data_IF_322130488173
#
_entry.id   IF_322130488173
#
_cell.length_a   1.000
_cell.length_b   1.000
_cell.length_c   1.000
_cell.angle_alpha   90.00
_cell.angle_beta   90.00
_cell.angle_gamma   90.00
#
_symmetry.space_group_name_H-M   'P 1'
#
loop_
_entity.id
_entity.type
_entity.pdbx_description
1 polymer ?
#
# COMPACT_ATOMS: atom_id res chain seq x y z
N UNK A 1 0.90 4.13 -4.38
CA UNK A 1 2.30 4.95 -4.50
C UNK A 1 3.44 4.00 -3.83
N UNK A 2 4.18 4.22 -4.98
CA UNK A 2 5.79 2.57 -4.70
C UNK A 2 6.50 3.51 -3.52
N UNK A 3 6.87 1.98 -2.38
CA UNK A 3 7.75 2.46 -1.74
C UNK A 3 9.11 3.57 -2.34
N UNK A 4 9.40 4.74 -1.40
CA UNK A 4 10.33 4.83 -1.54
C UNK A 4 12.11 4.25 -0.83
N UNK A 5 12.74 4.30 -2.11
CA UNK A 5 14.17 3.51 -1.51
C UNK A 5 14.98 4.39 -0.83
N UNK A 6 14.85 3.74 0.53
CA UNK A 6 16.29 4.84 1.15
C UNK A 6 17.29 4.09 0.78
N UNK A 7 18.47 5.21 -0.10
CA UNK A 7 19.59 4.71 -0.34
C UNK A 7 20.33 5.05 1.14
N UNK A 8 21.46 4.24 1.16
CA UNK A 8 22.01 3.87 2.25
C UNK A 8 23.10 5.24 1.40
N UNK A 9 24.03 5.55 2.28
CA UNK A 9 25.20 6.63 2.07
C UNK A 9 26.54 5.43 1.91
N UNK A 10 26.96 6.01 1.07
CA UNK A 10 27.95 5.14 0.44
C UNK A 10 29.53 5.71 1.54
N UNK A 11 29.89 4.65 2.48
CA UNK A 11 31.24 5.19 2.98
C UNK A 11 32.05 5.28 1.79
N UNK A 12 32.47 6.76 1.67
CA UNK A 12 33.86 7.16 0.63
C UNK A 12 35.00 6.73 1.77
N UNK A 13 35.84 5.48 1.35
CA UNK A 13 37.33 4.95 1.11
C UNK A 13 38.25 6.47 1.27
N UNK A 14 38.83 6.54 2.66
CA UNK A 14 39.95 7.57 2.20
C UNK A 14 41.05 7.01 1.42
N UNK A 15 41.67 7.74 0.32
CA UNK A 15 42.37 7.22 -0.33
C UNK A 15 43.73 8.34 0.51
N UNK A 16 44.36 7.82 0.89
CA UNK A 16 45.64 7.59 1.32
C UNK A 16 46.86 8.34 0.46
N UNK A 17 46.95 9.33 -0.34
CA UNK A 17 47.75 9.84 -0.77
C UNK A 17 48.95 9.67 0.20
N UNK A 18 49.99 8.64 -0.38
CA UNK A 18 51.54 8.42 0.45
C UNK A 18 52.22 9.22 -1.00
N UNK A 19 52.29 10.64 -0.40
CA UNK A 19 53.15 11.12 -0.96
C UNK A 19 55.15 10.65 -0.90
N UNK A 20 55.79 9.92 -1.68
CA UNK A 20 56.72 9.73 -2.16
C UNK A 20 57.54 10.99 -2.44
N UNK A 21 57.99 11.83 -1.16
CA UNK A 21 59.48 12.41 -1.02
C UNK A 21 60.76 11.78 -1.67
N UNK A 22 60.80 11.57 -2.82
CA UNK A 22 61.69 11.69 -3.72
C UNK A 22 62.66 12.69 -3.25
N UNK A 23 63.99 12.90 -2.40
CA UNK A 23 64.64 13.27 -2.46
C UNK A 23 65.73 13.36 -3.05
N UNK A 24 65.89 14.32 -4.40
CA UNK A 24 67.04 14.26 -5.28
C UNK A 24 68.23 14.20 -4.70
N UNK A 25 69.14 13.14 -5.33
CA UNK A 25 70.54 13.27 -5.01
C UNK A 25 71.29 14.11 -5.87
N UNK A 26 71.54 15.37 -5.30
CA UNK A 26 72.50 15.88 -5.85
C UNK A 26 73.90 15.59 -6.15
N UNK A 27 74.40 15.18 -6.98
CA UNK A 27 75.60 14.72 -7.85
C UNK A 27 76.82 15.64 -6.98
N UNK A 28 77.29 15.31 -6.13
CA UNK A 28 78.54 16.20 -5.40
C UNK A 28 79.63 15.51 -5.96
N UNK A 29 80.33 16.44 -6.84
CA UNK A 29 81.79 16.34 -7.91
C UNK A 29 82.60 15.48 -6.51
N UNK A 30 83.46 14.67 -6.96
CA UNK A 30 84.37 13.77 -6.40
C UNK A 30 85.84 15.02 -6.09
N UNK A 31 86.02 15.67 -5.29
CA UNK A 31 86.68 16.33 -4.40
C UNK A 31 88.31 15.05 -4.76
N UNK A 32 89.15 14.77 -4.70
CA UNK A 32 89.83 13.29 -3.66
C UNK A 32 90.84 14.52 -2.33
N UNK A 33 90.00 12.84 -1.46
CA UNK A 33 90.52 13.42 0.14
C UNK A 33 92.37 13.11 0.16
N UNK A 34 92.64 14.31 0.46
CA UNK A 34 93.70 14.36 0.78
C UNK A 34 93.92 13.56 2.31
N UNK A 35 94.14 12.42 2.48
CA UNK A 35 94.70 11.74 3.43
C UNK A 35 94.99 12.23 4.49
N UNK A 36 94.21 13.14 5.68
CA UNK A 36 94.85 13.15 7.26
C UNK A 36 93.96 11.65 7.84
N UNK A 37 95.37 11.18 7.97
CA UNK A 37 94.75 9.99 8.86
C UNK A 37 94.53 10.10 10.35
N UNK A 38 93.04 9.77 10.37
CA UNK A 38 92.25 10.63 11.52
C UNK A 38 92.26 9.30 11.86
N UNK A 39 92.91 8.28 12.57
CA UNK A 39 92.54 7.02 13.45
C UNK A 39 91.61 7.23 13.83
N UNK A 40 89.86 7.35 14.37
CA UNK A 40 89.19 7.32 15.39
C UNK A 40 89.64 6.72 16.38
N UNK A 41 89.82 7.08 17.23
CA UNK A 41 90.50 6.78 18.40
C UNK A 41 89.34 5.75 19.25
N UNK A 42 90.04 4.74 20.55
CA UNK A 42 89.19 3.77 20.81
C UNK A 42 88.23 4.41 21.39
N UNK A 43 88.62 5.49 22.22
CA UNK A 43 87.70 6.12 22.81
C UNK A 43 85.88 6.94 21.71
N UNK A 44 86.55 7.05 20.72
CA UNK A 44 85.91 7.51 20.07
C UNK A 44 84.75 6.68 19.00
N UNK A 45 85.31 5.23 19.09
CA UNK A 45 84.53 3.77 18.91
C UNK A 45 83.41 3.68 20.03
N UNK A 46 83.72 3.90 20.97
CA UNK A 46 83.00 3.58 22.76
C UNK A 46 82.33 4.56 23.13
N UNK A 47 82.27 6.08 22.77
CA UNK A 47 81.15 7.10 22.82
C UNK A 47 80.41 6.77 21.68
N UNK A 48 80.34 6.52 20.36
CA UNK A 48 79.65 6.09 19.27
C UNK A 48 78.76 4.73 19.62
N UNK A 49 79.34 3.59 19.93
CA UNK A 49 78.78 2.26 20.77
C UNK A 49 77.74 2.81 21.55
N UNK A 50 78.09 3.56 22.47
CA UNK A 50 77.40 4.11 23.87
C UNK A 50 76.22 4.90 23.52
N UNK A 51 76.46 5.86 22.65
CA UNK A 51 75.51 6.53 22.10
C UNK A 51 74.30 5.53 21.35
N UNK A 52 74.78 5.12 20.61
CA UNK A 52 74.15 4.01 19.58
C UNK A 52 73.25 2.98 20.66
N UNK A 53 73.59 2.32 21.80
CA UNK A 53 73.03 1.31 22.61
C UNK A 53 72.10 2.17 23.36
N UNK A 54 72.11 3.38 23.82
CA UNK A 54 71.49 4.48 24.24
C UNK A 54 70.26 5.29 23.52
N UNK A 55 70.44 5.15 22.05
CA UNK A 55 69.45 5.35 20.99
C UNK A 55 68.37 3.96 21.08
N UNK A 56 69.06 2.90 20.37
CA UNK A 56 68.53 1.60 20.63
C UNK A 56 67.72 1.76 21.68
N UNK A 57 67.69 1.91 23.05
CA UNK A 57 67.23 1.60 24.11
C UNK A 57 66.12 2.43 24.52
N UNK A 58 66.31 3.70 24.13
CA UNK A 58 64.83 4.95 23.79
C UNK A 58 64.04 4.79 22.87
N UNK A 59 64.39 4.11 21.72
CA UNK A 59 63.34 3.31 21.02
C UNK A 59 62.96 2.44 21.08
N UNK A 60 63.75 1.49 21.84
CA UNK A 60 62.69 -0.13 21.78
C UNK A 60 62.05 0.27 23.32
N UNK A 61 62.10 1.42 24.28
CA UNK A 61 60.76 1.81 25.38
C UNK A 61 60.01 2.19 24.50
N UNK A 62 60.04 3.38 23.87
CA UNK A 62 58.85 4.25 23.13
C UNK A 62 58.16 3.26 22.11
N UNK A 63 58.81 2.21 21.46
CA UNK A 63 57.82 1.23 20.82
C UNK A 63 57.40 -0.19 21.51
N UNK A 64 57.52 0.09 23.18
CA UNK A 64 56.95 -0.90 24.02
C UNK A 64 55.76 0.08 24.53
N UNK A 65 56.16 1.06 25.01
CA UNK A 65 54.75 1.73 25.43
C UNK A 65 53.78 2.51 23.79
N UNK A 66 54.15 2.43 22.96
CA UNK A 66 53.11 2.49 21.43
C UNK A 66 52.58 1.03 21.91
N UNK A 67 52.71 0.17 21.86
CA UNK A 67 52.36 -1.56 22.21
C UNK A 67 51.74 -1.47 23.15
N UNK A 68 51.68 -1.15 24.18
CA UNK A 68 50.85 -0.90 25.40
C UNK A 68 49.58 0.08 25.12
N UNK A 69 49.57 1.20 24.44
CA UNK A 69 48.75 2.21 23.70
C UNK A 69 47.82 1.28 23.22
N UNK A 70 48.16 0.82 21.98
CA UNK A 70 47.49 0.03 21.10
C UNK A 70 46.68 -1.16 21.94
N UNK A 71 47.41 -1.88 22.52
CA UNK A 71 46.97 -3.12 23.60
C UNK A 71 45.84 -2.63 24.28
N UNK A 72 45.88 -1.39 24.81
CA UNK A 72 44.74 -0.82 25.80
C UNK A 72 43.83 -0.22 24.63
N UNK A 73 44.12 0.39 23.44
CA UNK A 73 42.68 0.84 22.80
C UNK A 73 42.12 -0.78 22.48
N UNK A 74 42.98 -1.47 21.85
CA UNK A 74 42.19 -3.12 21.36
C UNK A 74 41.06 -3.53 22.45
N UNK A 75 41.81 -3.43 23.37
CA UNK A 75 40.34 -3.94 24.77
C UNK A 75 39.51 -2.74 25.06
N UNK A 76 39.68 -1.54 25.10
CA UNK A 76 38.37 -0.62 24.55
C UNK A 76 37.76 -1.04 23.41
N UNK A 77 37.95 -1.20 22.52
CA UNK A 77 37.12 -1.28 21.66
C UNK A 77 36.88 -2.61 21.23
N UNK A 78 37.13 -3.72 21.83
CA UNK A 78 36.59 -4.81 22.16
C UNK A 78 35.54 -4.95 22.64
N UNK A 79 35.25 -4.30 23.76
CA UNK A 79 34.47 -4.45 25.16
C UNK A 79 33.33 -3.16 24.40
N UNK A 80 33.61 -2.21 23.30
CA UNK A 80 32.62 -1.63 23.02
C UNK A 80 31.95 -2.56 21.43
N UNK A 81 32.42 -2.99 21.20
CA UNK A 81 31.94 -4.11 20.06
C UNK A 81 30.51 -5.07 20.70
N UNK A 82 31.54 -5.66 22.29
CA UNK A 82 30.44 -6.69 22.54
C UNK A 82 29.48 -5.89 23.06
N UNK A 83 29.30 -4.66 23.48
CA UNK A 83 28.28 -4.11 23.62
C UNK A 83 27.11 -3.67 22.97
N UNK A 84 27.78 -3.08 21.49
CA UNK A 84 27.19 -3.50 20.41
C UNK A 84 26.66 -4.20 19.67
N UNK A 85 27.35 -5.57 19.84
CA UNK A 85 26.58 -6.78 19.59
C UNK A 85 25.62 -6.74 20.71
N UNK A 86 25.33 -6.90 21.87
CA UNK A 86 24.24 -6.92 22.87
C UNK A 86 23.32 -6.17 22.22
N UNK A 87 23.34 -4.96 22.00
CA UNK A 87 22.14 -3.95 21.48
C UNK A 87 21.95 -4.31 19.91
N UNK A 88 22.37 -5.02 19.29
CA UNK A 88 21.76 -5.45 17.73
C UNK A 88 21.46 -6.58 18.05
N UNK A 89 21.00 -7.65 19.03
CA UNK A 89 20.52 -8.86 18.96
C UNK A 89 19.36 -8.38 20.01
N UNK A 90 19.06 -7.60 20.51
CA UNK A 90 18.25 -6.91 21.28
C UNK A 90 17.44 -6.30 20.34
N UNK A 91 17.96 -5.89 19.57
CA UNK A 91 17.18 -5.11 18.40
C UNK A 91 16.20 -5.62 17.50
N UNK A 92 17.38 -6.90 17.32
CA UNK A 92 16.67 -7.62 16.28
C UNK A 92 15.34 -8.55 16.74
N UNK A 93 15.47 -8.89 18.40
CA UNK A 93 14.68 -9.69 18.68
C UNK A 93 13.09 -8.71 18.20
N UNK A 94 13.20 -7.24 18.86
CA UNK A 94 12.13 -6.34 19.06
C UNK A 94 12.02 -6.14 17.77
N UNK A 95 12.21 -6.35 16.38
CA UNK A 95 11.85 -6.22 15.43
C UNK A 95 11.57 -7.27 15.04
N UNK A 96 11.60 -8.60 15.45
CA UNK A 96 10.63 -10.09 15.17
C UNK A 96 9.56 -10.10 16.16
N UNK A 97 9.11 -9.35 16.83
CA UNK A 97 8.17 -9.51 17.95
C UNK A 97 7.17 -8.04 17.20
N UNK A 98 8.08 -7.33 16.66
CA UNK A 98 7.33 -6.24 16.43
C UNK A 98 6.29 -6.71 15.24
N UNK A 99 7.12 -7.04 14.12
CA UNK A 99 6.77 -7.61 12.76
C UNK A 99 5.75 -9.01 13.06
N UNK A 100 5.77 -9.67 14.14
CA UNK A 100 4.61 -10.49 14.57
C UNK A 100 3.38 -9.75 14.83
N UNK A 101 3.37 -8.67 15.76
CA UNK A 101 2.14 -7.57 15.96
C UNK A 101 2.04 -6.77 14.51
N UNK A 102 2.77 -6.27 13.97
CA UNK A 102 1.94 -5.91 12.56
C UNK A 102 0.63 -7.02 11.87
N UNK A 103 1.92 -8.41 11.61
CA UNK A 103 1.07 -8.87 10.68
C UNK A 103 -0.29 -9.41 11.59
N UNK A 104 -0.62 -9.28 12.92
CA UNK A 104 -1.68 -9.86 13.29
C UNK A 104 -2.64 -8.82 13.82
N UNK A 105 -2.29 -7.47 13.76
CA UNK A 105 -3.24 -6.09 13.51
C UNK A 105 -3.81 -6.43 12.26
N UNK A 106 -2.96 -6.34 11.14
CA UNK A 106 -3.35 -6.23 9.55
C UNK A 106 -4.62 -7.25 9.70
N UNK A 107 -4.05 -8.64 9.91
CA UNK A 107 -5.04 -9.72 10.08
C UNK A 107 -6.72 -9.51 10.56
N UNK A 108 -6.60 -8.82 11.83
CA UNK A 108 -7.50 -8.49 12.79
C UNK A 108 -8.09 -7.17 12.12
N UNK A 109 -7.93 -6.04 11.56
CA UNK A 109 -7.74 -5.05 10.90
C UNK A 109 -8.65 -5.57 9.57
N UNK A 110 -8.39 -6.62 8.76
CA UNK A 110 -9.33 -7.09 7.71
C UNK A 110 -10.42 -7.82 7.89
N UNK A 111 -10.48 -7.96 9.19
CA UNK A 111 -11.63 -9.19 9.84
C UNK A 111 -12.85 -8.08 10.38
N UNK A 112 -11.94 -7.28 11.36
CA UNK A 112 -13.32 -5.99 11.18
C UNK A 112 -13.40 -5.48 10.04
N UNK A 113 -12.87 -4.97 9.16
CA UNK A 113 -13.64 -4.08 7.82
C UNK A 113 -14.23 -5.42 7.35
N UNK A 114 -14.13 -6.53 7.18
CA UNK A 114 -14.90 -7.30 6.35
C UNK A 114 -16.20 -7.76 7.48
N UNK A 115 -16.28 -7.53 8.70
CA UNK A 115 -17.65 -7.74 9.12
C UNK A 115 -18.07 -6.38 9.51
N UNK A 116 -17.63 -4.90 9.40
CA UNK A 116 -17.97 -3.81 9.77
C UNK A 116 -19.21 -3.63 7.95
N UNK A 117 -18.27 -4.23 7.13
CA UNK A 117 -19.06 -4.14 6.14
C UNK A 117 -20.26 -5.21 5.49
N UNK A 118 -19.94 -6.12 6.37
CA UNK A 118 -21.45 -7.35 6.43
C UNK A 118 -22.62 -6.52 7.21
N UNK A 119 -22.02 -6.13 8.50
CA UNK A 119 -23.09 -5.68 8.79
C UNK A 119 -23.42 -4.08 8.38
N UNK A 120 -23.15 -3.48 7.82
CA UNK A 120 -23.59 -2.52 6.96
C UNK A 120 -24.23 -2.50 5.74
N UNK A 121 -23.76 -3.89 4.89
CA UNK A 121 -24.80 -4.43 3.64
C UNK A 121 -26.24 -4.75 4.62
N UNK A 122 -26.18 -5.81 5.63
CA UNK A 122 -27.58 -6.50 6.17
C UNK A 122 -28.13 -5.10 6.87
N UNK A 123 -28.01 -4.04 7.51
CA UNK A 123 -28.83 -2.86 7.75
C UNK A 123 -28.79 -2.43 6.83
N UNK A 124 -28.74 -2.42 4.91
CA UNK A 124 -29.63 -1.76 3.78
C UNK A 124 -30.13 -2.75 3.42
N UNK A 125 -30.24 -4.29 3.97
CA UNK A 125 -30.67 -5.32 3.26
C UNK A 125 -32.54 -5.00 2.53
N UNK A 126 -33.41 -4.47 3.12
CA UNK A 126 -34.44 -3.83 2.44
C UNK A 126 -34.51 -2.15 2.37
N UNK A 127 -33.21 -1.72 1.78
CA UNK A 127 -33.32 -0.21 0.90
C UNK A 127 -33.25 -0.51 -0.32
N UNK A 128 -33.92 0.22 -1.40
CA UNK A 128 -33.47 0.69 -2.46
C UNK A 128 -33.17 1.98 -2.38
N UNK A 129 -32.52 2.36 -3.60
CA UNK A 129 -31.75 3.90 -4.35
C UNK A 129 -32.82 4.07 -5.46
N UNK A 130 -33.41 4.60 -5.09
CA UNK A 130 -34.29 5.45 -6.81
C UNK A 130 -33.44 6.27 -6.98
N UNK A 131 -33.13 6.48 -8.95
CA UNK A 131 -31.95 7.66 -9.07
C UNK A 131 -33.29 8.19 -10.68
N UNK A 132 -32.51 9.39 -10.44
CA UNK A 132 -33.27 10.12 -11.90
C UNK A 132 -35.09 10.64 -11.29
N UNK A 133 -35.15 10.79 -9.96
CA UNK A 133 -36.76 11.20 -9.60
C UNK A 133 -36.35 12.66 -10.20
N UNK A 134 -37.22 13.97 -10.60
CA UNK A 134 -36.90 15.18 -10.04
C UNK A 134 -37.01 15.65 -8.99
N UNK A 135 -36.34 16.29 -8.31
CA UNK A 135 -36.03 17.53 -7.17
C UNK A 135 -37.40 17.91 -6.85
N UNK A 136 -37.98 17.94 -5.77
CA UNK A 136 -39.48 18.33 -5.22
C UNK A 136 -40.67 17.55 -5.64
N UNK A 137 -40.61 16.50 -6.38
CA UNK A 137 -41.87 16.23 -7.10
C UNK A 137 -42.26 15.05 -5.72
N UNK A 138 -41.60 14.82 -4.95
CA UNK A 138 -42.54 13.92 -3.78
C UNK A 138 -43.08 14.77 -2.51
N UNK A 139 -43.22 16.25 -2.70
CA UNK A 139 -44.23 17.20 -1.90
C UNK A 139 -43.47 16.90 -0.67
N UNK A 140 -44.58 17.48 -0.05
CA UNK A 140 -44.29 17.63 1.76
C UNK A 140 -43.66 16.01 2.86
N UNK A 141 -44.37 15.11 2.28
CA UNK A 141 -44.85 13.79 2.85
C UNK A 141 -43.99 12.71 1.49
N UNK A 142 -42.31 12.60 1.72
CA UNK A 142 -41.47 11.28 0.91
C UNK A 142 -42.37 9.94 1.00
N UNK A 143 -42.56 9.34 2.43
CA UNK A 143 -42.88 7.87 2.62
C UNK A 143 -44.30 7.65 2.15
N UNK A 144 -45.38 8.90 1.88
CA UNK A 144 -46.60 8.48 0.98
C UNK A 144 -46.28 8.68 -0.45
N UNK A 145 -45.85 9.67 -0.51
CA UNK A 145 -45.53 9.80 -2.37
C UNK A 145 -44.81 8.55 -2.50
N UNK A 146 -44.04 7.75 -2.05
CA UNK A 146 -43.35 6.68 -2.45
C UNK A 146 -44.33 5.27 -2.08
N UNK A 147 -45.16 5.39 -1.34
CA UNK A 147 -46.10 4.51 -1.27
C UNK A 147 -46.89 4.28 -2.70
N UNK A 148 -47.64 5.81 -2.96
CA UNK A 148 -48.15 5.47 -3.98
C UNK A 148 -47.51 5.38 -5.52
N UNK A 149 -46.44 5.39 -5.35
CA UNK A 149 -45.85 5.97 -6.10
C UNK A 149 -45.38 4.35 -7.48
N UNK A 150 -45.13 3.08 -5.85
CA UNK A 150 -44.50 2.19 -6.85
C UNK A 150 -46.06 1.62 -7.69
N UNK A 151 -47.46 1.46 -6.96
CA UNK A 151 -48.03 0.73 -7.89
C UNK A 151 -48.64 1.55 -8.73
N UNK A 152 -48.20 3.10 -9.24
CA UNK A 152 -48.12 3.38 -10.41
C UNK A 152 -46.98 3.37 -11.76
N UNK A 153 -45.73 2.72 -10.96
CA UNK A 153 -45.00 2.69 -12.28
C UNK A 153 -44.65 1.15 -12.58
N UNK A 154 -45.22 0.04 -11.47
CA UNK A 154 -44.79 -1.53 -11.24
C UNK A 154 -46.69 -1.84 -11.32
N UNK A 155 -47.43 -1.48 -12.49
CA UNK A 155 -48.60 -1.95 -12.09
C UNK A 155 -49.50 -3.33 -11.19
N UNK A 156 -48.31 -4.16 -12.61
CA UNK A 156 -48.75 -5.50 -12.08
C UNK A 156 -48.21 -6.46 -11.02
N UNK A 157 -47.01 -5.27 -10.25
CA UNK A 157 -46.77 -6.18 -9.24
C UNK A 157 -46.64 -5.79 -7.69
N UNK A 158 -47.60 -4.95 -7.85
CA UNK A 158 -48.23 -3.94 -6.06
C UNK A 158 -49.97 -3.62 -6.41
N UNK A 159 -50.54 -5.02 -5.60
CA UNK A 159 -52.20 -5.00 -5.73
C UNK A 159 -52.37 -3.78 -4.59
N UNK A 160 -51.32 -3.51 -3.78
CA UNK A 160 -51.77 -2.66 -2.62
C UNK A 160 -50.29 -1.24 -2.54
N UNK A 161 -50.24 -0.47 -1.72
CA UNK A 161 -48.81 0.36 -1.81
C UNK A 161 -48.30 -0.73 -1.02
N UNK A 162 -46.95 -0.52 -1.02
CA UNK A 162 -45.63 -0.86 0.14
C UNK A 162 -46.03 -0.59 1.06
N UNK A 163 -45.79 -1.20 2.20
CA UNK A 163 -45.33 0.13 3.38
C UNK A 163 -43.71 0.32 3.73
N UNK A 164 -43.63 1.79 3.92
CA UNK A 164 -42.44 2.02 3.85
C UNK A 164 -41.73 2.76 5.12
N UNK A 165 -41.03 2.06 5.34
CA UNK A 165 -40.16 2.71 6.82
C UNK A 165 -40.16 3.87 7.04
N UNK A 166 -39.47 4.27 6.39
CA UNK A 166 -38.72 5.73 5.65
C UNK A 166 -37.58 5.68 4.20
N UNK A 167 -38.07 7.22 3.51
CA UNK A 167 -37.29 7.47 2.37
C UNK A 167 -37.12 8.56 2.98
N UNK A 168 -35.64 9.21 1.86
CA UNK A 168 -35.11 10.74 2.17
C UNK A 168 -34.14 10.69 0.86
N UNK A 169 -33.95 11.91 0.28
CA UNK A 169 -32.84 12.30 -0.57
C UNK A 169 -31.54 12.11 0.21
N UNK A 170 -30.70 11.68 -0.56
CA UNK A 170 -29.21 11.63 -0.60
C UNK A 170 -28.12 11.91 -1.11
N UNK A 171 -27.34 13.18 -0.60
CA UNK A 171 -25.80 13.42 -1.11
C UNK A 171 -26.53 15.30 -1.50
N UNK A 172 -25.34 15.49 -1.77
CA UNK A 172 -25.93 17.03 -2.33
C UNK A 172 -26.20 17.14 -3.54
N UNK A 173 -26.59 18.29 -4.01
CA UNK A 173 -27.04 18.80 -5.61
C UNK A 173 -25.23 19.46 -5.99
N UNK A 174 -25.27 18.82 -7.07
CA UNK A 174 -23.85 18.55 -7.40
C UNK A 174 -24.03 20.05 -8.53
N UNK A 175 -23.21 20.94 -7.57
CA UNK A 175 -22.72 21.86 -8.71
C UNK A 175 -22.27 22.26 -10.06
N UNK A 176 -21.76 21.05 -10.42
CA UNK A 176 -21.66 20.60 -11.73
C UNK A 176 -22.24 19.92 -12.75
N UNK A 177 -23.94 19.56 -12.38
CA UNK A 177 -25.14 19.21 -12.76
C UNK A 177 -25.79 19.35 -12.26
N UNK A 178 -26.65 20.49 -11.93
CA UNK A 178 -27.26 21.34 -11.30
C UNK A 178 -29.23 20.84 -11.45
N UNK A 179 -29.08 20.16 -12.65
CA UNK A 179 -30.20 19.63 -13.65
C UNK A 179 -30.02 17.91 -13.16
N UNK A 180 -29.32 17.10 -12.50
CA UNK A 180 -29.42 16.05 -12.38
C UNK A 180 -29.55 15.68 -10.15
N UNK A 181 -31.17 14.93 -10.35
CA UNK A 181 -31.55 14.93 -8.72
C UNK A 181 -30.37 14.37 -8.24
N UNK A 182 -30.70 14.45 -6.75
CA UNK A 182 -30.48 13.62 -5.40
C UNK A 182 -31.16 12.60 -5.63
N UNK A 183 -30.29 11.13 -5.47
CA UNK A 183 -31.11 10.09 -5.48
C UNK A 183 -32.19 9.94 -4.07
N UNK A 184 -32.53 9.06 -3.90
CA UNK A 184 -33.43 8.88 -2.83
C UNK A 184 -33.30 7.23 -2.53
N UNK A 185 -33.17 7.47 -1.68
CA UNK A 185 -32.49 6.20 -0.30
C UNK A 185 -34.33 5.58 0.39
N UNK A 186 -34.72 4.67 -0.09
CA UNK A 186 -36.44 4.09 0.51
C UNK A 186 -35.70 2.60 1.36
N UNK A 187 -36.41 2.74 2.43
CA UNK A 187 -36.18 1.74 3.54
C UNK A 187 -37.80 1.29 3.52
N UNK A 188 -37.70 -0.01 3.25
CA UNK A 188 -39.47 -1.22 3.56
C UNK A 188 -39.48 -1.75 4.37
N UNK A 189 -40.68 -1.53 4.88
CA UNK A 189 -40.70 -2.52 5.68
C UNK A 189 -40.64 -3.85 5.83
N UNK A 190 -41.29 -4.34 4.48
CA UNK A 190 -40.69 -5.85 4.15
C UNK A 190 -40.12 -5.58 3.25
N UNK A 191 -39.30 -6.58 3.63
CA UNK A 191 -37.84 -7.14 2.79
C UNK A 191 -38.99 -7.61 1.54
N UNK A 192 -39.78 -8.54 1.45
CA UNK A 192 -40.26 -9.34 0.44
C UNK A 192 -40.51 -8.20 -0.88
N UNK A 193 -40.94 -7.18 -0.10
CA UNK A 193 -41.76 -6.17 -1.25
C UNK A 193 -40.31 -5.15 -1.70
N UNK A 194 -39.67 -5.06 -1.55
CA UNK A 194 -38.24 -4.51 -2.03
C UNK A 194 -37.87 -5.24 -2.90
N UNK A 195 -38.06 -6.56 -2.79
CA UNK A 195 -37.43 -7.78 -3.57
C UNK A 195 -38.37 -7.83 -4.94
N UNK A 196 -39.81 -7.03 -4.67
CA UNK A 196 -40.85 -7.39 -6.16
C UNK A 196 -40.43 -6.13 -6.71
N UNK A 197 -40.23 -4.82 -6.07
CA UNK A 197 -40.19 -3.97 -6.61
C UNK A 197 -38.93 -3.80 -7.42
N UNK A 198 -37.95 -4.84 -6.84
CA UNK A 198 -36.20 -4.88 -7.79
C UNK A 198 -36.31 -5.44 -8.85
N UNK A 199 -37.57 -6.96 -8.23
CA UNK A 199 -37.20 -7.97 -9.77
C UNK A 199 -37.91 -7.20 -11.19
N UNK A 200 -39.41 -6.34 -10.31
CA UNK A 200 -40.50 -5.92 -11.58
C UNK A 200 -39.56 -4.98 -12.11
N UNK A 201 -38.79 -3.79 -11.37
CA UNK A 201 -37.73 -3.07 -12.09
C UNK A 201 -36.92 -3.88 -12.91
N UNK A 202 -36.37 -4.46 -12.71
CA UNK A 202 -35.35 -5.74 -13.66
C UNK A 202 -35.75 -6.24 -15.07
N UNK A 203 -37.46 -6.23 -15.21
CA UNK A 203 -37.86 -7.20 -15.97
C UNK A 203 -38.30 -5.94 -17.19
N UNK A 204 -38.71 -4.71 -16.64
CA UNK A 204 -39.11 -3.47 -17.70
C UNK A 204 -37.33 -3.69 -18.35
N UNK A 205 -37.70 -3.08 -19.83
CA UNK A 205 -36.69 -2.71 -20.41
C UNK A 205 -35.76 -1.14 -19.82
N UNK A 206 -37.08 0.19 -19.73
CA UNK A 206 -36.81 1.17 -19.19
C UNK A 206 -38.00 1.44 -18.31
N UNK A 207 -37.44 2.47 -17.13
CA UNK A 207 -38.90 3.05 -16.55
C UNK A 207 -39.07 4.27 -16.24
N UNK A 208 -39.88 4.88 -16.47
CA UNK A 208 -40.26 5.90 -16.56
C UNK A 208 -41.55 6.76 -15.70
N UNK A 209 -41.44 8.58 -15.23
CA UNK A 209 -41.96 8.36 -13.97
C UNK A 209 -41.87 10.08 -15.14
N UNK A 210 -43.48 10.92 -15.31
CA UNK A 210 -43.67 11.61 -15.71
C UNK A 210 -42.38 12.32 -17.22
N UNK A 211 -42.17 11.47 -18.10
CA UNK A 211 -41.54 11.23 -18.96
C UNK A 211 -39.91 11.62 -18.77
N UNK A 212 -39.62 11.23 -17.49
CA UNK A 212 -38.15 11.16 -17.24
C UNK A 212 -37.69 9.94 -16.87
N UNK A 213 -36.77 9.34 -17.02
CA UNK A 213 -35.97 8.23 -16.88
C UNK A 213 -35.54 7.84 -15.36
N UNK A 214 -36.13 6.85 -14.92
CA UNK A 214 -35.43 6.37 -13.17
C UNK A 214 -34.74 5.59 -13.32
N UNK A 215 -34.45 4.77 -12.30
CA UNK A 215 -33.58 3.66 -12.15
C UNK A 215 -33.80 3.00 -11.18
N UNK A 216 -34.16 2.13 -10.45
CA UNK A 216 -34.15 1.09 -8.97
C UNK A 216 -32.76 0.54 -8.70
N UNK A 217 -31.91 0.33 -7.87
CA UNK A 217 -31.16 0.08 -7.84
C UNK A 217 -30.97 -0.69 -6.31
N UNK A 218 -30.52 -1.77 -6.08
CA UNK A 218 -30.30 -1.83 -4.02
C UNK A 218 -29.28 -1.11 -3.83
N UNK A 219 -29.49 -0.58 -2.75
CA UNK A 219 -29.01 0.22 -1.65
C UNK A 219 -28.06 -0.48 -0.84
N UNK A 220 -26.03 -0.51 -1.56
CA UNK A 220 -25.44 -1.22 -0.82
C UNK A 220 -24.81 -0.08 -0.30
N UNK A 221 -23.29 -0.78 0.61
CA UNK A 221 -22.23 -0.30 1.36
C UNK A 221 -21.38 0.66 0.19
N UNK A 222 -20.11 1.52 0.53
CA UNK A 222 -20.04 2.28 -0.56
C UNK A 222 -18.74 0.95 -0.71
N UNK A 223 -18.25 0.55 0.13
CA UNK A 223 -17.24 -0.71 -0.45
C UNK A 223 -18.02 -1.61 -1.26
N UNK A 224 -18.73 -1.81 -1.17
CA UNK A 224 -19.39 -2.99 -2.02
C UNK A 224 -19.89 -2.50 -3.54
N UNK A 225 -20.09 -1.32 -3.15
CA UNK A 225 -20.34 -0.23 -4.70
C UNK A 225 -18.93 -0.66 -5.36
N UNK A 226 -17.99 -0.13 -4.73
CA UNK A 226 -16.62 0.30 -5.21
C UNK A 226 -16.15 -1.31 -5.85
N UNK A 227 -16.11 -2.15 -5.14
CA UNK A 227 -15.72 -3.82 -5.06
C UNK A 227 -16.88 -4.18 -6.64
N UNK A 228 -17.68 -3.98 -6.98
CA UNK A 228 -18.68 -4.38 -8.47
C UNK A 228 -18.36 -3.53 -8.90
N UNK A 229 -17.62 -2.18 -8.50
CA UNK A 229 -17.43 -1.14 -9.99
C UNK A 229 -16.15 -1.62 -10.58
N UNK A 230 -15.09 -2.50 -10.11
CA UNK A 230 -14.03 -2.73 -10.59
C UNK A 230 -14.19 -3.82 -11.72
N UNK A 231 -15.56 -4.76 -11.54
CA UNK A 231 -16.01 -5.38 -12.86
C UNK A 231 -16.29 -4.53 -14.19
N UNK A 232 -16.64 -2.89 -14.07
CA UNK A 232 -17.31 -2.58 -15.27
C UNK A 232 -16.45 -2.58 -16.02
N UNK A 233 -15.44 -2.75 -16.38
CA UNK A 233 -14.63 -2.83 -17.87
C UNK A 233 -15.13 -4.39 -18.19
N UNK A 234 -14.89 -5.00 -17.55
CA UNK A 234 -15.95 -6.74 -17.78
C UNK A 234 -16.84 -6.61 -18.08
N UNK A 235 -17.88 -5.71 -17.55
CA UNK A 235 -19.04 -6.00 -17.76
C UNK A 235 -19.45 -5.29 -19.73
N UNK A 236 -18.84 -3.96 -19.63
CA UNK A 236 -18.94 -3.41 -20.86
C UNK A 236 -18.26 -4.22 -22.28
N UNK A 237 -17.19 -5.30 -21.63
CA UNK A 237 -16.58 -6.17 -22.99
C UNK A 237 -17.84 -7.31 -23.05
N UNK A 238 -18.61 -7.64 -22.13
CA UNK A 238 -20.05 -8.92 -21.85
C UNK A 238 -20.85 -8.44 -22.76
N UNK A 239 -21.11 -6.69 -22.52
CA UNK A 239 -21.95 -5.92 -23.39
C UNK A 239 -21.94 -6.48 -25.38
N UNK A 240 -20.87 -5.77 -25.26
CA UNK A 240 -19.92 -5.60 -26.26
C UNK A 240 -20.35 -7.10 -27.27
N UNK A 241 -20.30 -8.32 -26.55
CA UNK A 241 -20.54 -9.71 -27.02
C UNK A 241 -21.64 -10.11 -26.94
N UNK A 242 -23.17 -9.26 -26.38
CA UNK A 242 -24.61 -9.57 -26.08
C UNK A 242 -24.46 -10.84 -25.21
N UNK A 243 -23.40 -11.34 -24.41
CA UNK A 243 -23.20 -12.01 -23.07
C UNK A 243 -24.12 -11.48 -21.97
N UNK A 244 -24.80 -12.47 -21.26
CA UNK A 244 -25.30 -12.41 -20.15
C UNK A 244 -24.95 -12.78 -18.75
N UNK A 245 -24.67 -11.31 -18.38
CA UNK A 245 -24.04 -11.22 -16.71
C UNK A 245 -24.81 -10.72 -15.85
N UNK A 246 -24.75 -11.09 -14.27
CA UNK A 246 -25.06 -10.52 -12.97
C UNK A 246 -24.53 -10.19 -12.25
N UNK A 247 -24.48 -9.36 -11.06
CA UNK A 247 -23.45 -9.28 -9.90
C UNK A 247 -24.43 -10.18 -8.98
N UNK A 248 -23.44 -10.85 -8.27
CA UNK A 248 -24.27 -10.87 -6.49
C UNK A 248 -23.39 -10.54 -6.04
N UNK A 249 -24.08 -10.46 -4.61
CA UNK A 249 -23.53 -10.49 -3.50
C UNK A 249 -22.27 -11.03 -2.81
N UNK A 250 -21.44 -10.30 -2.36
CA UNK A 250 -20.62 -8.95 -1.92
C UNK A 250 -20.46 -8.12 -3.68
N UNK A 251 -20.08 -8.99 -4.34
CA UNK A 251 -19.52 -8.10 -5.39
C UNK A 251 -18.92 -9.28 -6.67
N UNK A 252 -18.98 -10.44 -6.92
CA UNK A 252 -19.47 -11.89 -7.82
C UNK A 252 -20.20 -11.62 -8.90
N UNK A 253 -19.23 -11.53 -9.93
CA UNK A 253 -19.51 -11.24 -11.41
C UNK A 253 -20.59 -12.88 -11.92
N UNK A 254 -21.82 -12.91 -12.11
CA UNK A 254 -21.86 -14.22 -12.65
C UNK A 254 -22.20 -13.77 -14.21
N UNK A 255 -21.75 -14.69 -15.14
CA UNK A 255 -21.59 -14.53 -16.22
C UNK A 255 -22.45 -15.80 -17.05
N UNK A 256 -23.74 -16.18 -17.55
CA UNK A 256 -23.86 -17.26 -18.24
C UNK A 256 -23.35 -17.58 -19.82
N UNK A 257 -22.79 -18.28 -20.36
CA UNK A 257 -22.31 -18.93 -21.61
C UNK A 257 -22.26 -20.05 -21.94
N UNK A 258 -22.98 -20.29 -23.37
CA UNK A 258 -23.26 -21.61 -23.86
C UNK A 258 -24.16 -22.60 -22.45
N UNK A 259 -25.52 -21.90 -22.23
CA UNK A 259 -25.94 -22.48 -20.92
C UNK A 259 -25.29 -22.95 -19.79
N UNK A 260 -23.88 -22.54 -19.65
CA UNK A 260 -23.41 -22.46 -18.36
C UNK A 260 -23.32 -21.47 -17.31
N UNK A 261 -23.03 -21.70 -16.45
CA UNK A 261 -23.12 -20.48 -15.62
C UNK A 261 -21.58 -20.59 -14.54
N UNK A 262 -20.77 -19.43 -14.96
CA UNK A 262 -19.44 -19.14 -14.32
C UNK A 262 -19.91 -18.15 -13.56
N UNK A 263 -19.12 -17.93 -12.19
CA UNK A 263 -18.85 -17.01 -10.75
C UNK A 263 -17.30 -16.63 -10.88
N UNK A 264 -17.28 -15.41 -10.98
CA UNK A 264 -15.80 -14.88 -10.89
C UNK A 264 -15.74 -13.89 -9.45
N UNK A 265 -14.96 -14.26 -8.83
CA UNK A 265 -14.50 -13.65 -7.43
C UNK A 265 -13.85 -12.30 -7.80
N UNK A 266 -12.92 -12.38 -8.59
CA UNK A 266 -11.44 -11.36 -8.80
C UNK A 266 -12.18 -11.06 -10.82
N UNK A 267 -11.87 -9.32 -10.89
CA UNK A 267 -11.73 -9.14 -11.80
C UNK A 267 -10.36 -10.11 -13.18
N UNK A 268 -9.64 -10.54 -12.26
CA UNK A 268 -8.69 -10.87 -13.35
C UNK A 268 -9.00 -12.18 -13.90
N UNK A 269 -9.62 -13.21 -13.33
CA UNK A 269 -10.72 -14.08 -13.18
C UNK A 269 -11.62 -14.07 -14.53
N UNK A 270 -12.34 -13.11 -14.41
CA UNK A 270 -13.47 -12.55 -15.27
C UNK A 270 -12.80 -11.64 -16.34
N UNK A 271 -11.76 -10.78 -16.56
CA UNK A 271 -10.79 -10.97 -17.78
C UNK A 271 -10.61 -12.40 -18.86
N UNK A 272 -9.78 -12.94 -18.08
CA UNK A 272 -8.95 -14.29 -18.23
C UNK A 272 -10.02 -15.07 -19.03
N UNK A 273 -11.39 -15.31 -18.65
CA UNK A 273 -12.63 -15.97 -19.03
C UNK A 273 -13.07 -15.05 -20.37
N UNK A 274 -13.22 -13.87 -20.29
CA UNK A 274 -13.71 -12.39 -21.20
C UNK A 274 -12.48 -13.00 -22.89
N UNK A 275 -11.30 -13.28 -22.63
CA UNK A 275 -10.10 -13.26 -23.02
C UNK A 275 -10.55 -14.72 -24.10
N UNK A 276 -10.57 -16.04 -23.08
CA UNK A 276 -10.89 -17.06 -23.72
C UNK A 276 -11.82 -17.39 -24.87
N UNK A 277 -12.92 -16.29 -24.30
CA UNK A 277 -14.28 -16.39 -25.35
C UNK A 277 -14.05 -15.93 -26.72
N UNK A 278 -13.17 -14.62 -26.57
CA UNK A 278 -12.71 -14.41 -27.49
C UNK A 278 -11.99 -15.11 -28.48
N UNK A 279 -10.91 -15.87 -28.24
CA UNK A 279 -10.00 -16.62 -28.79
C UNK A 279 -11.01 -17.93 -29.76
N UNK A 280 -12.32 -17.54 -28.84
CA UNK A 280 -13.09 -19.61 -29.53
C UNK A 280 -14.05 -18.51 -30.16
N UNK A 281 -14.61 -17.53 -30.89
CA UNK A 281 -14.70 -17.34 -31.52
C UNK A 281 -14.51 -16.30 -32.92
#
# INVERSE_FOLDING_TARGET
MPPKTIKLPQHSKPSGQMEEEGKVLASKKLTEPQSEDNAATNDDILRAVQSFRDDCSKQFTDTMEAINGIKTDLLSQAQRIGAAEERISQAEEDVTALQHKVNKLEETTEFLRNKVQDLEDRGRRSNLRLIGLPEKTEGSNMCTFIENFFPTILRDEFGSPPAIERAHRVGQVNPNRPSAPRAIVIKFLNYQDKEKALRAARKMKELRYEGQRISLFQDLSAETRQRQRQFDGVKAQLRGMEIRYGMLYPAHLIVTHVGQRHVFKTVAEAEDFVRSVRTNI
#
